data_IF_504229970148
#
_entry.id   IF_504229970148
#
_cell.length_a   1.000
_cell.length_b   1.000
_cell.length_c   1.000
_cell.angle_alpha   90.00
_cell.angle_beta   90.00
_cell.angle_gamma   90.00
#
_symmetry.space_group_name_H-M   'P 1'
#
loop_
_entity.id
_entity.type
_entity.pdbx_description
1 polymer ?
#
# COMPACT_ATOMS: atom_id res chain seq x y z
N UNK A 1 6.47 -28.88 16.38
CA UNK A 1 6.62 -29.93 15.76
C UNK A 1 6.16 -30.19 14.52
N UNK A 2 7.28 -30.00 13.91
CA UNK A 2 6.80 -29.55 12.35
C UNK A 2 6.96 -30.73 11.56
N UNK A 3 7.07 -32.28 11.85
CA UNK A 3 6.53 -33.77 11.22
C UNK A 3 5.24 -33.49 11.28
N UNK A 4 4.31 -33.32 11.42
CA UNK A 4 2.56 -33.47 11.70
C UNK A 4 2.57 -32.86 10.28
N UNK A 5 2.75 -31.14 10.47
CA UNK A 5 2.57 -30.58 9.84
C UNK A 5 3.44 -30.89 8.01
N UNK A 6 4.31 -31.29 8.32
CA UNK A 6 5.13 -31.73 6.76
C UNK A 6 4.24 -33.47 6.49
N UNK A 7 4.02 -33.82 6.74
CA UNK A 7 3.13 -35.15 6.39
C UNK A 7 1.68 -34.46 6.02
N UNK A 8 1.43 -33.84 6.49
CA UNK A 8 0.12 -33.47 5.93
C UNK A 8 -0.09 -32.57 4.69
N UNK A 9 0.88 -31.66 4.69
CA UNK A 9 1.18 -31.10 3.07
C UNK A 9 1.39 -31.45 2.10
N UNK A 10 2.78 -32.80 2.58
CA UNK A 10 3.20 -33.75 1.61
C UNK A 10 1.84 -34.59 1.11
N UNK A 11 1.16 -35.06 1.54
CA UNK A 11 0.11 -35.62 1.84
C UNK A 11 -0.86 -34.99 0.33
N UNK A 12 -1.14 -33.68 0.95
CA UNK A 12 -2.26 -33.11 0.15
C UNK A 12 -1.49 -32.30 -1.09
N UNK A 13 -0.31 -31.91 -1.36
CA UNK A 13 0.81 -32.01 -2.64
C UNK A 13 0.09 -33.42 -3.54
N UNK A 14 0.84 -34.39 -3.01
CA UNK A 14 0.51 -35.74 -3.64
C UNK A 14 -0.86 -36.16 -4.19
N UNK A 15 -1.71 -35.99 -3.15
CA UNK A 15 -3.18 -35.85 -3.72
C UNK A 15 -3.86 -34.87 -5.19
N UNK A 16 -3.19 -33.58 -4.79
CA UNK A 16 -3.23 -32.95 -5.66
C UNK A 16 -3.04 -32.89 -6.98
N UNK A 17 -1.38 -33.71 -7.00
CA UNK A 17 -0.96 -34.48 -8.43
C UNK A 17 -1.75 -35.34 -8.87
N UNK A 18 -2.09 -36.46 -8.03
CA UNK A 18 -2.49 -37.63 -8.87
C UNK A 18 -3.82 -37.16 -9.02
N UNK A 19 -4.35 -36.35 -8.69
CA UNK A 19 -6.20 -35.65 -9.57
C UNK A 19 -5.88 -34.74 -10.23
N UNK A 20 -4.64 -33.96 -10.70
CA UNK A 20 -4.42 -32.98 -11.38
C UNK A 20 -4.61 -33.73 -13.35
N UNK A 21 -5.52 -32.99 -13.54
CA UNK A 21 -5.72 -32.93 -15.55
C UNK A 21 -5.29 -30.86 -15.96
N UNK A 22 -5.37 -31.36 -16.96
CA UNK A 22 -4.92 -30.03 -17.83
C UNK A 22 -6.68 -28.86 -17.99
N UNK A 23 -7.53 -29.99 -17.60
CA UNK A 23 -9.06 -28.97 -17.59
C UNK A 23 -9.49 -29.02 -15.96
N UNK A 24 -8.53 -29.25 -15.32
CA UNK A 24 -8.81 -28.80 -13.27
C UNK A 24 -7.46 -27.95 -13.31
N UNK A 25 -7.76 -26.53 -14.11
CA UNK A 25 -6.64 -25.79 -13.58
C UNK A 25 -7.69 -24.98 -11.98
N UNK A 26 -5.93 -24.96 -11.13
CA UNK A 26 -6.06 -24.10 -10.46
C UNK A 26 -7.38 -22.54 -10.40
N UNK A 27 -8.09 -22.35 -9.53
CA UNK A 27 -8.73 -20.97 -9.22
C UNK A 27 -7.56 -20.23 -7.83
N UNK A 28 -7.51 -19.00 -9.20
CA UNK A 28 -6.88 -18.10 -8.30
C UNK A 28 -7.78 -17.25 -7.09
N UNK A 29 -8.62 -17.21 -7.31
CA UNK A 29 -9.69 -17.02 -6.55
C UNK A 29 -9.47 -17.52 -4.62
N UNK A 30 -8.80 -19.18 -4.95
CA UNK A 30 -8.54 -19.48 -3.74
C UNK A 30 -7.42 -19.63 -3.43
N UNK A 31 -6.26 -19.32 -3.88
CA UNK A 31 -5.07 -18.59 -3.57
C UNK A 31 -4.83 -17.20 -2.74
N UNK A 32 -3.53 -17.40 -1.77
CA UNK A 32 -3.06 -15.82 -1.18
C UNK A 32 -2.23 -15.23 -1.84
N UNK A 33 -1.26 -15.78 -2.44
CA UNK A 33 -0.35 -15.82 -3.27
C UNK A 33 -0.18 -16.15 -4.56
N UNK A 34 0.17 -15.46 -5.69
CA UNK A 34 0.50 -16.38 -7.16
C UNK A 34 1.97 -16.27 -7.67
N UNK A 35 2.78 -15.94 -6.81
CA UNK A 35 4.09 -15.65 -6.93
C UNK A 35 4.42 -15.36 -8.12
N UNK A 36 5.35 -16.90 -9.24
CA UNK A 36 5.28 -16.08 -10.53
C UNK A 36 4.35 -15.90 -11.47
N UNK A 37 3.45 -16.30 -11.28
CA UNK A 37 2.11 -16.42 -11.74
C UNK A 37 1.10 -15.09 -11.64
N UNK A 38 1.26 -14.44 -11.60
CA UNK A 38 0.73 -12.90 -10.20
C UNK A 38 -0.57 -12.36 -11.95
N UNK A 39 0.86 -12.55 -12.74
CA UNK A 39 -0.08 -11.40 -13.89
C UNK A 39 -0.91 -12.77 -14.68
N UNK A 40 -0.65 -13.90 -15.23
CA UNK A 40 -1.69 -14.86 -15.28
C UNK A 40 -2.79 -14.80 -14.42
N UNK A 41 -2.89 -15.30 -13.37
CA UNK A 41 -3.65 -15.30 -12.13
C UNK A 41 -4.71 -13.92 -12.22
N UNK A 42 -3.98 -13.11 -12.67
CA UNK A 42 -4.55 -11.42 -12.69
C UNK A 42 -5.50 -11.47 -14.23
N UNK A 43 -5.24 -12.10 -15.37
CA UNK A 43 -5.84 -12.41 -16.16
C UNK A 43 -7.38 -12.92 -16.14
N UNK A 44 -6.84 -13.93 -15.48
CA UNK A 44 -7.82 -15.05 -15.09
C UNK A 44 -8.96 -14.40 -14.43
N UNK A 45 -8.46 -13.63 -12.79
CA UNK A 45 -9.66 -12.96 -12.29
C UNK A 45 -10.40 -11.74 -12.95
N UNK A 46 -9.73 -10.86 -13.59
CA UNK A 46 -9.97 -9.82 -14.57
C UNK A 46 -10.77 -10.53 -15.58
N UNK A 47 -10.62 -11.32 -16.16
CA UNK A 47 -11.79 -12.24 -17.43
C UNK A 47 -13.16 -12.22 -16.23
N UNK A 48 -13.13 -13.00 -15.55
CA UNK A 48 -14.23 -13.43 -14.06
C UNK A 48 -15.12 -12.22 -13.75
N UNK A 49 -14.56 -10.66 -14.10
CA UNK A 49 -14.61 -9.72 -13.09
C UNK A 49 -14.96 -10.40 -11.35
N UNK A 50 -14.36 -10.63 -11.09
CA UNK A 50 -13.77 -11.40 -9.85
C UNK A 50 -13.67 -9.96 -8.67
N UNK A 51 -14.61 -10.62 -7.56
CA UNK A 51 -14.94 -9.57 -6.19
C UNK A 51 -13.17 -9.62 -5.55
N UNK A 52 -12.30 -10.07 -5.48
CA UNK A 52 -10.45 -9.94 -5.76
C UNK A 52 -10.48 -8.07 -6.41
N UNK A 53 -11.10 -7.96 -7.29
CA UNK A 53 -10.87 -7.13 -8.46
C UNK A 53 -10.80 -5.62 -7.18
N UNK A 54 -12.46 -5.26 -6.32
CA UNK A 54 -12.82 -4.63 -5.82
C UNK A 54 -11.59 -3.98 -4.39
N UNK A 55 -11.33 -3.07 -4.51
CA UNK A 55 -10.52 -2.42 -3.68
C UNK A 55 -10.47 -2.56 -2.38
N UNK A 56 -9.41 -2.93 -1.47
CA UNK A 56 -9.60 -2.98 -0.20
C UNK A 56 -10.92 -4.20 0.28
N UNK A 57 -11.17 -5.01 -0.66
CA UNK A 57 -12.07 -6.46 -0.14
C UNK A 57 -11.43 -7.03 0.55
N UNK A 58 -11.88 -7.76 1.28
CA UNK A 58 -10.97 -9.26 2.08
C UNK A 58 -11.89 -10.31 1.89
N UNK A 59 -11.40 -11.85 1.92
CA UNK A 59 -11.65 -12.78 1.75
C UNK A 59 -12.81 -13.36 2.20
N UNK A 60 -13.01 -12.98 3.68
CA UNK A 60 -14.41 -13.36 4.36
C UNK A 60 -15.58 -12.32 3.63
N UNK A 61 -15.39 -11.26 3.51
CA UNK A 61 -16.31 -10.15 2.69
C UNK A 61 -16.54 -11.10 1.23
N UNK A 62 -15.58 -11.10 0.64
CA UNK A 62 -15.91 -12.04 -0.89
C UNK A 62 -16.83 -13.21 -0.61
N UNK A 63 -16.46 -14.32 0.57
CA UNK A 63 -17.13 -15.54 0.35
C UNK A 63 -18.75 -14.97 1.30
N UNK A 64 -19.25 -13.75 1.82
CA UNK A 64 -19.87 -13.28 2.50
C UNK A 64 -21.05 -13.17 0.91
N UNK A 65 -20.30 -12.29 -0.34
CA UNK A 65 -20.78 -11.71 -1.25
C UNK A 65 -21.45 -13.03 -1.93
N UNK A 66 -20.44 -13.92 -2.09
CA UNK A 66 -21.07 -14.77 -3.43
C UNK A 66 -21.84 -16.19 -2.57
N UNK A 67 -22.06 -16.30 -1.23
CA UNK A 67 -23.22 -16.77 -0.66
C UNK A 67 -24.18 -15.65 -0.91
N UNK A 68 -24.65 -15.28 -1.10
CA UNK A 68 -25.85 -14.03 -1.29
C UNK A 68 -25.85 -14.00 -2.67
N UNK A 69 -25.30 -14.92 -4.13
CA UNK A 69 -25.50 -14.82 -5.21
C UNK A 69 -24.84 -13.47 -6.03
N UNK A 70 -23.90 -12.31 -5.14
CA UNK A 70 -23.11 -11.85 -5.37
C UNK A 70 -21.70 -12.29 -6.23
N UNK A 71 -21.34 -12.49 -6.84
CA UNK A 71 -20.44 -12.99 -7.29
C UNK A 71 -19.07 -11.84 -8.00
N UNK A 72 -19.40 -10.91 -9.18
CA UNK A 72 -18.36 -10.09 -9.71
C UNK A 72 -18.46 -8.71 -8.98
N UNK A 73 -17.81 -8.14 -9.40
CA UNK A 73 -17.57 -6.99 -8.99
C UNK A 73 -18.46 -5.81 -9.59
N UNK A 74 -19.37 -6.37 -11.28
CA UNK A 74 -20.41 -5.81 -11.75
C UNK A 74 -21.81 -5.83 -11.31
N UNK A 75 -21.76 -7.31 -10.64
CA UNK A 75 -22.70 -7.64 -9.68
C UNK A 75 -22.90 -6.85 -8.41
N UNK A 76 -21.83 -6.71 -7.47
CA UNK A 76 -21.67 -5.50 -6.80
C UNK A 76 -21.93 -4.14 -6.81
N UNK A 77 -21.20 -3.84 -7.85
CA UNK A 77 -21.58 -2.60 -8.38
C UNK A 77 -23.43 -2.06 -8.38
N UNK A 78 -23.81 -3.38 -8.97
CA UNK A 78 -25.55 -3.34 -9.16
C UNK A 78 -26.21 -3.53 -7.72
N UNK A 79 -26.32 -3.95 -6.75
CA UNK A 79 -27.19 -4.64 -6.03
C UNK A 79 -27.67 -3.78 -5.61
N UNK A 80 -28.68 -3.84 -5.81
CA UNK A 80 -30.30 -3.11 -4.96
C UNK A 80 -30.68 -3.47 -3.70
N UNK A 81 -30.29 -4.59 -3.14
CA UNK A 81 -30.06 -5.03 -1.58
C UNK A 81 -29.01 -3.70 -0.38
N UNK A 82 -29.83 -3.39 0.67
CA UNK A 82 -29.34 -2.72 1.17
C UNK A 82 -28.77 -3.05 2.22
N UNK A 83 -28.24 -4.27 2.39
CA UNK A 83 -27.78 -5.14 3.38
C UNK A 83 -27.82 -6.64 2.82
N UNK A 84 -26.58 -7.22 3.85
CA UNK A 84 -26.57 -9.25 3.51
C UNK A 84 -26.10 -9.54 4.97
N UNK A 85 -26.59 -10.56 5.07
CA UNK A 85 -26.13 -11.55 6.22
C UNK A 85 -25.02 -11.26 6.57
N UNK A 86 -24.71 -10.97 7.90
CA UNK A 86 -23.07 -11.18 8.86
C UNK A 86 -22.13 -10.23 8.08
N UNK A 87 -22.43 -9.23 7.09
CA UNK A 87 -21.68 -7.92 7.05
C UNK A 87 -22.25 -7.01 7.60
N UNK A 88 -21.93 -5.69 7.95
CA UNK A 88 -21.97 -4.09 8.85
C UNK A 88 -22.68 -3.76 7.22
N UNK A 89 -23.80 -3.19 7.63
CA UNK A 89 -24.41 -2.43 6.38
C UNK A 89 -23.19 -0.92 6.12
N UNK A 90 -22.39 -0.56 6.78
CA UNK A 90 -21.62 0.29 6.38
C UNK A 90 -20.74 0.24 5.05
N UNK A 91 -20.03 -0.89 5.91
CA UNK A 91 -18.84 -2.00 4.98
C UNK A 91 -19.60 -2.22 3.92
N UNK A 92 -20.60 -2.51 4.18
CA UNK A 92 -21.56 -3.72 2.12
C UNK A 92 -21.35 -2.16 1.32
N UNK A 93 -22.32 -0.88 2.07
CA UNK A 93 -22.54 0.02 1.44
C UNK A 93 -20.89 0.61 1.23
N UNK A 94 -19.66 0.77 1.35
CA UNK A 94 -18.34 0.66 0.85
C UNK A 94 -17.97 0.21 -0.04
N UNK A 95 -17.97 -1.26 0.00
CA UNK A 95 -18.01 -1.59 -0.74
C UNK A 95 -18.60 -1.75 -2.46
N UNK A 96 -19.71 -1.73 -2.10
CA UNK A 96 -21.11 -1.26 -3.53
C UNK A 96 -20.29 -0.56 -3.85
N UNK A 97 -20.14 1.21 -3.45
CA UNK A 97 -19.37 1.85 -3.56
C UNK A 97 -18.54 1.93 -4.65
N UNK A 98 -17.54 1.47 -3.82
CA UNK A 98 -15.96 1.29 -4.78
C UNK A 98 -16.10 0.46 -5.51
N UNK A 99 -16.82 -0.86 -6.02
CA UNK A 99 -17.01 -1.45 -6.93
C UNK A 99 -18.18 -0.41 -7.92
N UNK A 100 -18.94 0.01 -8.13
CA UNK A 100 -19.31 1.04 -8.61
C UNK A 100 -18.48 2.23 -9.25
N UNK A 101 -17.86 2.60 -8.91
CA UNK A 101 -16.72 4.04 -8.67
C UNK A 101 -15.80 3.19 -9.80
N UNK A 102 -15.06 2.05 -9.66
CA UNK A 102 -14.20 1.36 -10.33
C UNK A 102 -14.63 0.98 -11.73
N UNK A 103 -16.21 0.46 -11.59
CA UNK A 103 -16.75 -0.23 -13.01
C UNK A 103 -16.91 1.40 -13.85
N UNK A 104 -17.07 2.74 -13.01
CA UNK A 104 -17.22 3.34 -14.02
C UNK A 104 -16.18 4.18 -14.72
N UNK A 105 -15.18 3.96 -13.86
CA UNK A 105 -13.36 4.33 -14.09
C UNK A 105 -13.07 3.47 -15.37
N UNK A 106 -13.40 2.69 -15.62
CA UNK A 106 -12.55 1.31 -16.63
C UNK A 106 -12.52 2.23 -17.87
N UNK A 107 -13.36 3.36 -18.45
CA UNK A 107 -13.17 4.02 -19.70
C UNK A 107 -12.95 5.29 -19.80
N UNK A 108 -11.96 5.80 -18.44
CA UNK A 108 -11.78 7.10 -17.85
C UNK A 108 -10.28 7.19 -18.12
N UNK A 109 -9.56 8.23 -18.58
CA UNK A 109 -8.29 9.00 -17.93
C UNK A 109 -7.97 9.00 -16.99
N UNK A 110 -9.26 9.87 -16.34
CA UNK A 110 -8.82 10.25 -14.83
C UNK A 110 -9.74 9.42 -14.02
N UNK A 111 -9.37 8.54 -13.15
CA UNK A 111 -11.02 7.83 -12.54
C UNK A 111 -11.89 8.82 -11.62
N UNK A 112 -13.16 8.49 -11.40
CA UNK A 112 -13.67 8.81 -10.63
C UNK A 112 -13.64 8.81 -8.90
N UNK A 113 -13.69 9.82 -8.20
CA UNK A 113 -13.20 9.60 -6.74
C UNK A 113 -14.92 9.87 -6.08
N UNK A 114 -15.07 10.06 -5.05
CA UNK A 114 -15.81 10.31 -4.18
C UNK A 114 -15.26 10.81 -2.72
N UNK A 115 -15.63 11.40 -2.05
CA UNK A 115 -14.98 12.06 -0.83
C UNK A 115 -15.93 11.52 0.10
N UNK A 116 -15.04 10.58 1.49
CA UNK A 116 -15.82 10.45 2.37
C UNK A 116 -16.28 11.22 3.38
N UNK A 117 -17.01 11.42 4.04
CA UNK A 117 -17.73 12.61 4.84
C UNK A 117 -16.69 12.57 5.76
N UNK A 118 -16.32 14.21 6.20
CA UNK A 118 -14.84 14.07 7.16
C UNK A 118 -15.35 13.71 8.48
N UNK A 119 -14.55 13.29 9.46
CA UNK A 119 -14.96 13.20 10.70
C UNK A 119 -14.25 13.73 11.38
N UNK A 120 -13.94 14.13 12.61
CA UNK A 120 -12.80 14.56 13.81
C UNK A 120 -11.66 13.28 13.80
N UNK A 121 -10.65 13.21 13.02
CA UNK A 121 -9.49 12.47 13.34
C UNK A 121 -9.43 11.13 12.48
N UNK A 122 -9.99 11.46 11.31
CA UNK A 122 -10.08 10.13 10.58
C UNK A 122 -10.08 11.16 9.16
N UNK A 123 -9.45 10.20 7.99
CA UNK A 123 -9.48 10.80 6.83
C UNK A 123 -9.04 12.17 6.23
N UNK A 124 -9.06 13.27 6.10
CA UNK A 124 -8.42 13.97 5.18
C UNK A 124 -8.66 15.22 6.88
N UNK A 125 -9.07 14.88 7.39
CA UNK A 125 -8.99 15.62 8.89
C UNK A 125 -7.83 15.62 9.53
N UNK A 126 -6.87 14.59 8.97
CA UNK A 126 -5.67 14.06 9.53
C UNK A 126 -4.60 14.96 9.01
N UNK A 127 -4.70 15.33 8.24
CA UNK A 127 -3.96 15.65 7.81
C UNK A 127 -3.43 17.28 8.60
N UNK A 128 -2.06 17.48 8.97
CA UNK A 128 -1.86 18.67 9.92
C UNK A 128 -1.78 20.19 8.95
N UNK A 129 -1.62 21.05 8.94
CA UNK A 129 -1.24 22.41 8.74
C UNK A 129 -0.12 22.32 8.20
N UNK A 130 0.05 23.13 6.99
CA UNK A 130 1.34 22.91 5.95
C UNK A 130 2.34 24.00 6.87
N UNK A 131 3.45 23.40 6.47
CA UNK A 131 4.60 24.29 6.73
C UNK A 131 5.43 24.47 5.62
N UNK A 132 6.24 25.46 6.16
CA UNK A 132 7.25 25.47 4.46
C UNK A 132 8.54 24.58 5.00
N UNK A 133 8.62 23.86 5.90
CA UNK A 133 9.53 22.95 6.43
C UNK A 133 9.13 21.50 6.53
N UNK A 134 8.21 21.37 5.56
CA UNK A 134 7.59 19.75 5.40
C UNK A 134 8.70 19.04 4.38
N UNK A 135 8.13 18.29 4.42
CA UNK A 135 9.19 17.14 3.83
C UNK A 135 8.47 15.94 3.11
N UNK A 136 8.63 15.63 2.16
CA UNK A 136 8.22 14.01 1.28
C UNK A 136 9.03 13.41 0.94
N UNK A 137 8.90 11.81 1.59
CA UNK A 137 10.08 11.36 1.64
C UNK A 137 10.26 9.90 1.23
N UNK A 138 10.47 8.96 0.64
CA UNK A 138 10.48 7.63 0.47
C UNK A 138 11.58 6.84 0.47
N UNK A 139 11.68 5.50 0.49
CA UNK A 139 12.90 4.54 0.67
C UNK A 139 13.00 3.72 -0.39
N UNK A 140 13.77 3.19 -0.92
CA UNK A 140 13.95 1.98 -1.98
C UNK A 140 14.54 0.58 -1.58
N UNK A 141 14.19 -0.20 -0.98
CA UNK A 141 14.93 -1.71 0.07
C UNK A 141 15.26 -2.80 -1.53
N UNK A 142 16.25 -2.98 -1.35
CA UNK A 142 16.88 -4.55 -2.11
C UNK A 142 16.82 -5.71 -0.78
N UNK A 143 15.44 -6.16 -1.27
CA UNK A 143 15.07 -7.20 -0.31
C UNK A 143 16.39 -8.44 -0.25
N UNK A 144 17.01 -8.84 -1.46
CA UNK A 144 17.87 -9.99 -1.60
C UNK A 144 19.64 -9.82 -1.30
N UNK A 145 19.37 -8.28 -0.61
CA UNK A 145 20.73 -8.37 -0.39
C UNK A 145 20.47 -8.76 1.20
N UNK A 146 21.54 -9.31 2.73
CA UNK A 146 21.19 -10.70 3.25
C UNK A 146 20.44 -9.76 4.24
N UNK A 147 19.35 -10.20 4.98
CA UNK A 147 18.42 -9.15 5.52
C UNK A 147 17.82 -7.73 5.11
N UNK A 148 18.21 -7.48 3.99
CA UNK A 148 17.72 -6.52 3.24
C UNK A 148 18.55 -5.11 3.44
N UNK A 149 18.34 -4.38 2.01
CA UNK A 149 19.01 -2.95 2.00
C UNK A 149 18.41 -2.21 1.56
N UNK A 150 17.91 -0.89 2.86
CA UNK A 150 17.66 0.58 2.38
C UNK A 150 18.63 0.98 1.59
N UNK A 151 18.41 0.91 -0.13
CA UNK A 151 19.90 1.58 -0.71
C UNK A 151 19.68 2.96 -0.84
N UNK A 152 18.33 3.38 -1.27
CA UNK A 152 18.09 4.98 -1.19
C UNK A 152 16.78 5.24 -0.62
N UNK A 153 17.12 6.53 -0.36
CA UNK A 153 16.64 7.64 0.93
C UNK A 153 16.07 8.81 -0.18
N UNK A 154 15.35 8.83 -0.40
CA UNK A 154 14.83 10.37 -1.25
C UNK A 154 14.07 11.04 -0.75
N UNK A 155 14.09 12.44 -0.43
CA UNK A 155 13.36 13.76 0.01
C UNK A 155 13.53 14.91 -0.54
N UNK A 156 12.39 14.98 -1.08
CA UNK A 156 11.57 16.59 -2.01
C UNK A 156 11.26 17.60 -0.45
N UNK A 157 11.77 18.48 -0.92
CA UNK A 157 12.01 19.84 0.14
C UNK A 157 11.35 21.18 -0.66
N UNK A 158 11.12 22.34 0.44
CA UNK A 158 10.90 23.49 -0.38
C UNK A 158 12.37 24.24 0.44
N UNK A 159 13.21 25.03 -0.05
CA UNK A 159 13.78 25.73 0.43
C UNK A 159 13.43 26.79 1.11
N UNK A 160 13.85 28.07 1.57
CA UNK A 160 13.32 29.27 2.53
C UNK A 160 12.95 30.12 1.08
N UNK A 161 13.25 29.87 -0.05
CA UNK A 161 12.75 30.72 -1.09
C UNK A 161 11.42 30.10 -1.60
N UNK A 162 11.41 28.98 -1.23
CA UNK A 162 10.19 28.57 -1.52
C UNK A 162 10.66 27.76 -3.11
N UNK A 163 11.97 27.31 -3.47
CA UNK A 163 11.95 26.95 -4.85
C UNK A 163 11.94 25.08 -4.24
N UNK A 164 11.63 24.03 -5.21
CA UNK A 164 11.46 22.68 -4.69
C UNK A 164 13.36 22.34 -4.77
N UNK A 165 13.95 21.56 -3.73
CA UNK A 165 14.83 20.72 -3.66
C UNK A 165 14.90 19.59 -3.50
N UNK A 166 15.92 18.61 -3.68
CA UNK A 166 15.71 17.33 -3.73
C UNK A 166 17.45 17.03 -2.92
N UNK A 167 17.05 15.82 -1.82
CA UNK A 167 18.06 15.47 -1.39
C UNK A 167 18.29 13.68 -1.54
N UNK A 168 19.35 13.15 -1.17
CA UNK A 168 19.38 11.09 -1.46
C UNK A 168 20.73 11.22 -0.27
N UNK A 169 20.19 10.43 -0.30
CA UNK A 169 21.35 9.40 0.57
C UNK A 169 21.07 7.83 0.08
N UNK A 170 22.37 7.58 -0.90
CA UNK A 170 23.30 6.09 -0.97
C UNK A 170 23.25 5.35 0.15
N UNK A 171 23.31 3.74 0.02
CA UNK A 171 24.21 2.65 0.44
C UNK A 171 23.61 1.63 -0.06
N UNK A 172 25.59 0.94 -0.70
CA UNK A 172 25.52 -0.25 -1.33
C UNK A 172 26.46 -0.93 -0.13
N UNK A 173 26.21 -0.97 1.00
CA UNK A 173 26.78 -2.01 2.13
C UNK A 173 26.33 -1.28 3.71
N UNK A 174 25.99 -2.32 4.36
CA UNK A 174 25.77 -2.17 5.84
C UNK A 174 26.26 -0.58 6.41
N UNK A 175 27.35 -0.27 6.37
CA UNK A 175 27.99 0.79 6.86
C UNK A 175 27.39 1.80 6.47
N UNK A 176 27.53 1.90 5.12
CA UNK A 176 26.94 2.68 4.04
C UNK A 176 25.21 2.98 4.18
N UNK A 177 24.80 1.66 4.51
CA UNK A 177 22.94 2.15 5.08
C UNK A 177 23.09 2.67 6.63
N UNK A 178 23.94 2.41 7.17
CA UNK A 178 24.14 3.10 8.52
C UNK A 178 24.19 4.38 8.30
N UNK A 179 25.50 4.76 7.53
CA UNK A 179 25.49 6.79 7.52
C UNK A 179 24.67 7.27 6.95
N UNK A 180 24.05 6.31 5.88
CA UNK A 180 22.53 6.86 5.69
C UNK A 180 21.17 7.43 6.08
N UNK A 181 21.33 6.68 7.09
CA UNK A 181 20.13 6.68 7.96
C UNK A 181 20.74 7.62 8.94
N UNK A 182 21.88 7.45 9.71
CA UNK A 182 22.22 8.67 10.41
C UNK A 182 22.42 9.77 10.40
N UNK A 183 22.64 9.75 8.98
CA UNK A 183 22.68 12.02 8.16
C UNK A 183 21.31 11.59 7.63
N UNK A 184 20.31 11.16 7.34
CA UNK A 184 19.28 11.39 7.00
C UNK A 184 18.28 11.86 8.61
N UNK A 185 18.32 11.31 10.13
CA UNK A 185 17.62 11.37 11.09
C UNK A 185 18.20 12.58 11.78
N UNK A 186 19.79 12.58 11.33
CA UNK A 186 20.35 14.01 12.30
C UNK A 186 19.78 15.38 11.12
N UNK A 187 19.75 15.65 9.94
CA UNK A 187 19.09 16.64 8.86
C UNK A 187 17.96 16.90 9.69
N UNK A 188 16.71 15.59 9.59
CA UNK A 188 15.46 15.73 9.52
C UNK A 188 14.94 15.92 11.34
N UNK A 189 15.68 15.72 12.01
CA UNK A 189 15.97 16.17 13.43
C UNK A 189 16.09 17.97 13.77
N UNK A 190 17.17 18.17 13.46
CA UNK A 190 18.10 19.67 13.09
C UNK A 190 16.76 20.38 12.48
N UNK A 191 16.22 19.62 11.51
CA UNK A 191 15.20 20.63 10.86
C UNK A 191 13.50 20.85 11.75
N UNK A 192 13.39 19.88 12.46
CA UNK A 192 12.07 19.60 12.54
C UNK A 192 12.21 19.96 14.56
N UNK A 193 14.15 20.51 14.75
CA UNK A 193 14.16 21.41 16.05
C UNK A 193 13.97 23.02 15.47
N UNK A 194 14.11 23.29 14.44
CA UNK A 194 14.01 24.71 14.00
C UNK A 194 12.84 25.40 13.74
N UNK A 195 11.95 23.94 13.11
CA UNK A 195 10.36 24.25 13.02
C UNK A 195 9.76 23.15 13.50
N UNK A 196 8.99 23.42 14.87
CA UNK A 196 8.11 22.40 15.16
C UNK A 196 6.77 21.76 14.15
N UNK A 197 6.28 22.96 14.02
CA UNK A 197 5.01 22.63 12.97
C UNK A 197 5.52 22.10 11.57
N UNK A 198 6.70 21.24 11.18
CA UNK A 198 6.86 21.00 10.25
C UNK A 198 6.65 19.48 10.14
N UNK A 199 6.32 18.65 9.08
CA UNK A 199 6.05 17.52 8.85
C UNK A 199 6.39 16.62 7.95
N UNK A 200 6.93 15.14 7.73
CA UNK A 200 7.71 14.06 6.74
C UNK A 200 6.36 13.28 6.23
N UNK A 201 6.02 14.01 4.97
CA UNK A 201 5.11 12.79 4.60
C UNK A 201 5.93 11.82 3.81
N UNK A 202 5.20 10.41 3.97
CA UNK A 202 5.62 9.25 3.54
C UNK A 202 4.10 8.50 2.86
N UNK A 203 4.29 7.11 2.25
CA UNK A 203 2.91 6.63 1.32
C UNK A 203 3.04 5.52 2.05
N UNK A 204 2.28 4.73 3.38
CA UNK A 204 2.44 3.74 4.16
C UNK A 204 3.37 3.34 5.20
N UNK A 205 3.39 2.21 5.55
CA UNK A 205 4.31 1.83 6.87
C UNK A 205 5.47 1.67 6.78
N UNK A 206 6.03 1.29 5.35
CA UNK A 206 7.72 0.86 5.00
C UNK A 206 8.27 1.50 5.28
N UNK A 207 8.39 2.82 5.35
CA UNK A 207 9.31 3.90 6.25
C UNK A 207 9.56 3.76 7.11
N UNK A 208 8.60 4.03 8.10
CA UNK A 208 8.68 4.49 9.57
C UNK A 208 8.73 2.68 10.45
N UNK A 209 8.92 1.61 9.57
CA UNK A 209 8.91 0.02 9.99
C UNK A 209 10.44 0.14 9.59
N UNK A 210 11.18 0.49 8.36
CA UNK A 210 12.41 0.81 8.26
C UNK A 210 13.41 1.59 9.34
N UNK A 211 12.77 2.68 9.61
CA UNK A 211 13.25 3.39 10.59
C UNK A 211 13.60 2.59 11.98
N UNK A 212 12.62 2.18 12.24
CA UNK A 212 12.72 1.13 13.51
C UNK A 212 13.15 0.29 13.41
N UNK A 213 13.56 -0.42 12.41
CA UNK A 213 14.18 -1.78 11.68
C UNK A 213 15.79 -1.32 12.54
N UNK A 214 16.11 0.10 11.71
CA UNK A 214 17.71 -0.06 11.51
C UNK A 214 18.24 0.41 12.70
N UNK A 215 17.39 1.30 13.41
CA UNK A 215 17.63 1.72 14.85
C UNK A 215 17.69 0.83 15.44
N UNK A 216 17.21 0.32 15.82
CA UNK A 216 17.21 -1.25 16.04
C UNK A 216 18.38 -2.18 15.73
N UNK A 217 19.06 -2.31 14.43
CA UNK A 217 19.95 -2.95 14.20
C UNK A 217 21.52 -2.71 14.48
N UNK A 218 21.38 -1.15 14.20
CA UNK A 218 22.72 -0.28 14.36
C UNK A 218 23.16 0.48 16.20
N UNK A 219 21.65 -0.02 16.43
CA UNK A 219 21.80 0.64 18.27
C UNK A 219 22.27 2.58 18.23
N UNK A 220 21.74 2.98 17.52
CA UNK A 220 21.86 4.07 17.24
C UNK A 220 20.57 5.26 16.86
N UNK A 221 20.76 6.62 17.16
CA UNK A 221 19.76 7.54 17.01
C UNK A 221 18.20 7.03 17.24
N UNK A 222 18.02 6.41 18.49
CA UNK A 222 16.62 5.61 18.91
C UNK A 222 16.53 6.80 19.66
N UNK A 223 17.03 8.09 20.57
CA UNK A 223 16.40 9.17 20.97
C UNK A 223 15.56 10.15 19.68
N UNK A 224 16.40 10.02 19.03
CA UNK A 224 15.70 11.08 17.79
C UNK A 224 14.65 10.24 17.24
N UNK A 225 15.06 9.06 16.39
CA UNK A 225 13.48 8.29 15.93
C UNK A 225 12.30 8.41 17.50
N UNK A 226 12.64 8.31 18.17
CA UNK A 226 11.15 8.27 19.11
C UNK A 226 10.83 9.06 19.45
N UNK A 227 11.10 10.40 19.75
CA UNK A 227 11.27 11.92 19.59
C UNK A 227 10.29 11.86 18.43
N UNK A 228 10.62 12.05 17.19
CA UNK A 228 10.16 12.60 15.97
C UNK A 228 8.67 11.71 15.68
N UNK A 229 8.58 10.04 16.27
CA UNK A 229 7.24 9.26 16.25
C UNK A 229 6.38 9.71 17.34
N UNK A 230 6.47 9.99 18.41
CA UNK A 230 6.35 10.87 19.71
C UNK A 230 4.99 11.94 19.27
N UNK A 231 5.93 12.62 18.57
CA UNK A 231 5.58 14.14 18.33
C UNK A 231 4.35 13.72 16.73
N UNK A 232 4.24 12.85 16.24
CA UNK A 232 3.98 12.70 14.97
C UNK A 232 3.99 13.50 13.87
N UNK A 233 5.30 13.59 14.03
CA UNK A 233 6.45 14.31 12.61
C UNK A 233 6.04 13.61 11.36
N UNK A 234 5.98 12.16 11.57
CA UNK A 234 5.72 11.83 10.21
C UNK A 234 4.13 11.20 9.87
N UNK A 235 3.94 11.85 8.84
CA UNK A 235 2.00 11.82 8.00
C UNK A 235 2.15 10.23 7.31
N UNK A 236 1.55 9.26 7.52
CA UNK A 236 1.12 8.60 6.49
C UNK A 236 0.15 8.52 5.60
N UNK A 237 0.34 9.57 4.00
CA UNK A 237 -0.71 9.91 3.49
C UNK A 237 -1.76 8.52 2.79
N UNK A 238 -1.01 7.05 2.77
CA UNK A 238 -1.66 5.98 2.34
C UNK A 238 -2.99 5.81 3.53
N UNK A 239 -2.79 5.77 5.04
CA UNK A 239 -3.78 5.88 5.71
C UNK A 239 -4.95 7.11 5.48
N UNK A 240 -4.25 8.04 5.70
CA UNK A 240 -5.52 9.47 4.91
C UNK A 240 -6.40 8.95 3.81
N UNK A 241 -5.50 8.76 3.02
CA UNK A 241 -6.17 8.82 1.24
C UNK A 241 -7.41 7.85 1.64
N UNK A 242 -6.91 6.38 2.13
CA UNK A 242 -7.56 4.94 2.31
C UNK A 242 -9.06 5.24 3.21
N UNK A 243 -8.79 6.46 3.90
CA UNK A 243 -9.83 6.88 5.23
C UNK A 243 -11.33 7.67 4.33
N UNK A 244 -10.39 9.03 3.95
CA UNK A 244 -10.68 9.58 2.74
C UNK A 244 -11.85 9.85 2.20
N UNK A 245 -11.19 8.60 1.14
CA UNK A 245 -11.46 8.74 -0.51
C UNK A 245 -12.25 7.57 -0.90
N UNK A 246 -12.64 7.67 -1.75
CA UNK A 246 -12.82 6.00 -2.70
C UNK A 246 -12.67 6.74 -3.72
N UNK A 247 -11.73 5.40 -4.60
CA UNK A 247 -10.95 5.75 -5.74
C UNK A 247 -11.67 5.10 -6.74
N UNK A 248 -11.77 5.04 -8.09
CA UNK A 248 -12.40 4.18 -9.05
C UNK A 248 -11.01 3.28 -9.54
N UNK A 249 -9.77 2.84 -8.36
CA UNK A 249 -9.07 2.14 -8.67
C UNK A 249 -9.24 1.51 -8.34
N UNK A 250 -8.14 -0.09 -8.90
CA UNK A 250 -8.33 -1.08 -8.20
C UNK A 250 -7.80 -1.50 -7.03
N UNK A 251 -6.84 -0.51 -6.79
CA UNK A 251 -6.08 -0.43 -5.81
C UNK A 251 -5.47 1.52 -5.29
N UNK A 252 -5.20 1.06 -3.38
CA UNK A 252 -4.64 2.51 -3.08
C UNK A 252 -3.32 2.62 -3.15
N UNK A 253 -2.79 1.87 -4.22
CA UNK A 253 -1.20 2.10 -4.24
C UNK A 253 -1.14 3.56 -4.62
N UNK A 254 0.11 4.06 -4.65
CA UNK A 254 0.56 5.41 -4.64
C UNK A 254 0.72 5.78 -6.65
N UNK A 255 0.79 4.30 -7.33
CA UNK A 255 1.08 4.45 -8.71
C UNK A 255 -0.47 4.41 -9.49
N UNK A 256 -1.40 4.33 -8.43
CA UNK A 256 -3.00 4.39 -8.39
C UNK A 256 -3.80 5.24 -8.45
N UNK A 257 -3.39 6.19 -7.50
CA UNK A 257 -3.56 7.39 -7.00
C UNK A 257 -3.34 8.39 -7.83
N UNK A 258 -2.33 8.69 -8.01
CA UNK A 258 -1.60 9.59 -9.10
C UNK A 258 -2.16 9.72 -10.29
N UNK A 259 -3.09 8.67 -10.64
CA UNK A 259 -4.02 8.52 -11.91
C UNK A 259 -5.21 9.73 -11.53
N UNK A 260 -5.37 10.43 -10.36
CA UNK A 260 -6.18 11.36 -9.97
C UNK A 260 -5.72 12.58 -10.32
N UNK A 261 -4.48 13.13 -10.67
CA UNK A 261 -3.92 14.33 -10.51
C UNK A 261 -2.86 14.67 -12.01
N UNK A 262 -2.15 13.06 -12.36
CA UNK A 262 -1.08 12.91 -13.42
C UNK A 262 -1.73 11.96 -14.53
N UNK A 263 -0.71 12.17 -15.96
CA UNK A 263 -1.18 11.11 -16.73
C UNK A 263 -0.60 9.82 -16.17
N UNK A 264 -0.72 8.54 -16.60
CA UNK A 264 -0.27 7.26 -16.68
C UNK A 264 0.96 7.56 -17.00
N UNK A 265 2.15 6.59 -16.31
CA UNK A 265 3.61 7.48 -16.58
C UNK A 265 3.96 6.53 -17.85
N UNK A 266 4.58 7.10 -18.58
CA UNK A 266 5.49 6.42 -19.76
C UNK A 266 6.89 6.53 -19.64
N UNK A 267 7.58 5.98 -18.70
CA UNK A 267 8.28 5.82 -18.32
C UNK A 267 9.06 3.94 -18.53
N UNK A 268 10.48 3.68 -18.90
CA UNK A 268 11.37 2.46 -19.28
C UNK A 268 11.04 1.76 -17.43
N UNK A 269 11.27 2.68 -16.46
CA UNK A 269 11.73 1.92 -15.33
C UNK A 269 9.93 2.15 -14.86
N UNK A 270 9.61 1.10 -14.72
CA UNK A 270 8.03 1.48 -14.02
C UNK A 270 8.14 0.82 -12.57
N UNK A 271 8.81 0.14 -12.31
CA UNK A 271 9.14 -0.17 -10.42
C UNK A 271 10.45 -0.10 -9.94
N UNK A 272 10.78 0.12 -8.51
CA UNK A 272 11.93 0.48 -8.10
C UNK A 272 12.81 -1.28 -8.06
N UNK A 273 11.94 -2.31 -8.31
CA UNK A 273 12.81 -3.96 -9.33
C UNK A 273 13.30 -3.77 -10.88
N UNK A 274 13.51 -2.50 -11.76
CA UNK A 274 14.09 -2.77 -12.55
C UNK A 274 14.80 -1.04 -12.45
N UNK A 275 15.28 -0.60 -11.58
CA UNK A 275 16.30 0.43 -11.34
C UNK A 275 17.57 -0.36 -10.68
#
# INVERSE_FOLDING_TARGET
>A
NYAAYYTNLKRQFLAFHEKWSLDKKPDPALSLSFGRWTNYAGEILSDKRHLSLVANITRTQIKRLEKNGIKSIDALADAKVASIPKMNKNIFRRLREQALLQVQSEAQDIPKYKLIADHDKIGLSLLPPHSNSDLFFDIEGFPLFDDGLEYLWGITYFDQSGKRGFKDYWAHDRDEEKLAFTSFIDWVFERWTNDKEMHIYHYGAYEINALRRLMGRFGVKEYEVDTLLRNEVFVDLYKIIRQGLLVGEPSYSIKNIEHLYREKRDTEIASGGES
#
